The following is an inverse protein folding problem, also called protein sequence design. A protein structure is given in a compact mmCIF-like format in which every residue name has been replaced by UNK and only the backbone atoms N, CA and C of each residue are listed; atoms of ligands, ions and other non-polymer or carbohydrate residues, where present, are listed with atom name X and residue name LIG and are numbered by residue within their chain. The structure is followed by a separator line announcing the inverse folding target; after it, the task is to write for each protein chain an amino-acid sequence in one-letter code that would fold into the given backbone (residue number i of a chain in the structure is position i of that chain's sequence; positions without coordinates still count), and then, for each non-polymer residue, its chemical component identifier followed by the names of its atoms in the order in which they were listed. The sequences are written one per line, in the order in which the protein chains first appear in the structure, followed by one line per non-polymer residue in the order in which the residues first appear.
data_IF_327557706694
#
_entry.id   IF_327557706694
#
_cell.length_a   1.000
_cell.length_b   1.000
_cell.length_c   1.000
_cell.angle_alpha   90.00
_cell.angle_beta   90.00
_cell.angle_gamma   90.00
#
_symmetry.space_group_name_H-M   'P 1'
#
loop_
_entity.id
_entity.type
_entity.pdbx_description
1 polymer ?
#
# COMPACT_ATOMS: atom_id res chain seq x y z
N UNK A 1 37.04 23.71 26.26
CA UNK A 1 37.02 23.89 24.44
C UNK A 1 36.88 22.55 24.01
N UNK A 2 35.60 21.76 24.01
CA UNK A 2 35.92 20.89 23.32
C UNK A 2 35.76 21.18 21.60
N UNK A 3 36.87 20.49 20.86
CA UNK A 3 37.05 20.26 19.34
C UNK A 3 35.84 19.22 18.54
N UNK A 4 35.35 20.00 17.94
CA UNK A 4 34.17 19.54 17.14
C UNK A 4 35.04 18.34 16.04
N UNK A 5 35.15 17.30 16.39
CA UNK A 5 35.53 16.11 14.89
C UNK A 5 34.57 16.61 13.80
N UNK A 6 35.83 16.52 13.07
CA UNK A 6 35.07 17.33 11.34
C UNK A 6 34.07 15.87 10.78
N UNK A 7 33.20 16.89 10.23
CA UNK A 7 32.30 15.87 9.60
C UNK A 7 32.52 15.39 7.89
N UNK A 8 32.86 13.71 7.82
CA UNK A 8 33.16 13.32 7.01
C UNK A 8 32.21 14.19 6.11
N UNK A 9 33.17 14.74 4.70
CA UNK A 9 32.52 15.13 3.22
C UNK A 9 32.19 14.36 2.29
N UNK A 10 32.01 12.69 2.43
CA UNK A 10 32.17 11.59 1.56
C UNK A 10 30.57 12.08 0.71
N UNK A 11 30.43 12.21 -0.35
CA UNK A 11 29.64 12.02 -1.44
C UNK A 11 28.66 11.04 -1.09
N UNK A 12 27.50 11.46 -1.09
CA UNK A 12 26.12 10.16 -1.43
C UNK A 12 26.63 9.08 -2.06
N UNK A 13 26.78 7.88 -1.67
CA UNK A 13 27.23 6.90 -2.31
C UNK A 13 25.62 6.33 -3.31
N UNK A 14 25.48 6.89 -4.31
CA UNK A 14 24.58 6.53 -5.77
C UNK A 14 24.73 5.42 -6.00
N UNK A 15 23.84 4.32 -5.42
CA UNK A 15 23.81 2.96 -6.15
C UNK A 15 23.08 2.56 -7.06
N UNK A 16 23.54 2.26 -7.87
CA UNK A 16 22.79 2.34 -9.32
C UNK A 16 21.99 0.76 -8.67
N UNK A 17 20.98 0.91 -8.78
CA UNK A 17 19.65 -0.59 -8.87
C UNK A 17 19.95 -1.91 -9.56
N UNK A 18 20.80 -1.54 -10.62
CA UNK A 18 20.84 -2.59 -11.58
C UNK A 18 21.86 -3.18 -11.00
N UNK A 19 23.06 -2.31 -10.46
CA UNK A 19 24.36 -3.02 -10.20
C UNK A 19 24.08 -4.01 -8.93
N UNK A 20 23.11 -3.07 -8.11
CA UNK A 20 23.17 -3.87 -6.91
C UNK A 20 22.16 -4.68 -7.33
N UNK A 21 21.03 -4.81 -7.63
CA UNK A 21 20.69 -6.53 -8.26
C UNK A 21 21.35 -7.72 -8.73
N UNK A 22 22.61 -7.14 -9.33
CA UNK A 22 23.73 -8.07 -9.98
C UNK A 22 24.41 -8.17 -9.29
N UNK A 23 25.04 -7.68 -7.92
CA UNK A 23 25.68 -8.21 -6.94
C UNK A 23 24.66 -8.87 -6.27
N UNK A 24 23.53 -8.82 -5.70
CA UNK A 24 22.60 -9.63 -5.02
C UNK A 24 22.45 -10.69 -5.70
N UNK A 25 22.60 -10.70 -6.58
CA UNK A 25 22.02 -11.94 -7.81
C UNK A 25 23.15 -12.51 -7.71
N UNK A 26 24.74 -12.02 -8.08
CA UNK A 26 25.63 -12.99 -8.42
C UNK A 26 26.23 -13.60 -6.67
N UNK A 27 26.00 -12.90 -5.27
CA UNK A 27 26.10 -13.44 -4.35
C UNK A 27 25.26 -14.67 -4.07
N UNK A 28 23.99 -14.08 -4.19
CA UNK A 28 22.73 -15.51 -4.42
C UNK A 28 23.38 -16.95 -5.11
N UNK A 29 23.91 -16.70 -6.13
CA UNK A 29 24.95 -17.70 -6.83
C UNK A 29 25.75 -18.37 -6.75
N UNK A 30 26.58 -17.76 -5.89
CA UNK A 30 27.48 -17.90 -5.49
C UNK A 30 27.77 -18.56 -4.22
N UNK A 31 26.78 -18.57 -3.36
CA UNK A 31 26.23 -19.10 -1.86
C UNK A 31 25.76 -20.73 -2.40
N UNK A 32 25.66 -20.76 -3.56
CA UNK A 32 24.91 -22.20 -3.77
C UNK A 32 23.17 -22.36 -3.93
N UNK A 33 22.76 -21.30 -3.55
CA UNK A 33 20.96 -20.70 -2.99
C UNK A 33 20.29 -20.60 -4.32
N UNK A 34 21.35 -20.53 -5.65
CA UNK A 34 20.34 -20.54 -6.62
C UNK A 34 21.52 -21.27 -8.29
N UNK A 35 21.37 -22.13 -8.64
CA UNK A 35 22.22 -22.33 -9.43
C UNK A 35 22.79 -21.62 -10.73
N UNK A 36 24.03 -21.61 -10.59
CA UNK A 36 24.99 -20.81 -11.59
C UNK A 36 24.37 -21.14 -13.18
N UNK A 37 24.03 -20.40 -14.13
CA UNK A 37 23.13 -20.49 -15.53
C UNK A 37 22.15 -20.55 -15.40
N UNK A 38 21.01 -20.54 -14.66
CA UNK A 38 19.91 -20.22 -14.64
C UNK A 38 19.55 -18.95 -14.76
N UNK A 39 20.02 -18.15 -14.63
CA UNK A 39 19.63 -16.70 -14.25
C UNK A 39 19.83 -15.63 -15.64
N UNK A 40 18.80 -15.79 -16.62
CA UNK A 40 18.27 -15.19 -17.40
C UNK A 40 17.09 -14.11 -16.74
N UNK A 41 17.42 -13.42 -16.11
CA UNK A 41 16.14 -12.22 -15.57
C UNK A 41 15.01 -11.99 -16.54
N UNK A 42 15.55 -11.71 -17.86
CA UNK A 42 14.66 -11.57 -18.59
C UNK A 42 13.60 -12.84 -19.06
N UNK A 43 14.24 -14.01 -19.29
CA UNK A 43 13.57 -15.63 -19.40
C UNK A 43 12.40 -15.62 -17.81
N UNK A 44 13.02 -15.28 -16.97
CA UNK A 44 12.44 -15.68 -15.51
C UNK A 44 11.48 -14.61 -15.05
N UNK A 45 11.50 -13.79 -15.94
CA UNK A 45 10.31 -12.04 -15.35
C UNK A 45 8.86 -12.72 -16.15
N UNK A 46 9.08 -13.58 -17.45
CA UNK A 46 7.95 -13.80 -17.88
C UNK A 46 7.07 -14.92 -17.68
N UNK A 47 7.73 -15.22 -16.39
CA UNK A 47 7.13 -16.78 -15.96
C UNK A 47 5.96 -16.90 -15.20
N UNK A 48 6.33 -15.75 -13.80
CA UNK A 48 5.60 -15.63 -12.39
C UNK A 48 5.12 -14.01 -12.41
N UNK A 49 3.88 -13.20 -11.80
CA UNK A 49 3.51 -12.63 -11.89
C UNK A 49 3.76 -12.04 -10.42
N UNK A 50 4.17 -10.83 -10.51
CA UNK A 50 4.35 -10.27 -9.21
C UNK A 50 3.10 -8.58 -9.30
N UNK A 51 2.24 -9.34 -8.76
CA UNK A 51 1.02 -8.74 -8.17
C UNK A 51 1.12 -7.15 -7.06
N UNK A 52 1.10 -6.37 -7.16
CA UNK A 52 1.13 -5.15 -6.20
C UNK A 52 0.28 -4.87 -6.05
N UNK A 53 -1.07 -4.32 -4.90
CA UNK A 53 -2.02 -3.82 -4.47
C UNK A 53 -1.54 -2.97 -3.85
N UNK A 54 -0.95 -1.32 -4.08
CA UNK A 54 -0.55 -0.70 -3.41
C UNK A 54 -1.86 0.23 -2.90
N UNK A 55 -1.97 0.56 -1.65
CA UNK A 55 -3.49 0.95 -1.19
C UNK A 55 -3.15 1.66 0.26
N UNK A 56 -4.02 2.78 0.11
CA UNK A 56 -4.34 3.46 1.53
C UNK A 56 -4.78 2.64 2.61
N UNK A 57 -4.39 2.67 4.37
CA UNK A 57 -5.19 1.83 5.17
C UNK A 57 -6.64 2.01 4.92
N UNK A 58 -7.36 1.03 5.03
CA UNK A 58 -9.09 1.07 5.51
C UNK A 58 -9.85 1.17 3.86
N UNK A 59 -8.84 1.23 2.88
CA UNK A 59 -9.44 0.90 1.58
C UNK A 59 -10.13 -0.51 1.06
N UNK A 60 -10.13 -1.20 1.94
CA UNK A 60 -10.27 -2.77 1.39
C UNK A 60 -9.82 -3.63 0.50
N UNK A 61 -8.35 -3.18 0.76
CA UNK A 61 -7.26 -4.36 0.18
C UNK A 61 -6.93 -5.42 0.71
N UNK A 62 -7.44 -5.82 2.08
CA UNK A 62 -7.72 -7.19 2.49
C UNK A 62 -8.56 -8.12 1.93
N UNK A 63 -9.72 -7.78 1.06
CA UNK A 63 -10.53 -7.84 0.03
C UNK A 63 -9.82 -8.39 -0.92
N UNK A 64 -10.03 -7.79 -1.35
CA UNK A 64 -9.20 -7.51 -2.94
C UNK A 64 -8.14 -8.05 -3.27
N UNK A 65 -6.73 -7.97 -2.49
CA UNK A 65 -5.94 -8.86 -2.13
C UNK A 65 -5.93 -10.65 -1.94
N UNK A 66 -6.84 -11.09 -1.02
CA UNK A 66 -7.17 -12.25 -0.75
C UNK A 66 -8.10 -13.01 -2.02
N UNK A 67 -9.04 -12.46 -2.61
CA UNK A 67 -10.10 -12.85 -3.95
C UNK A 67 -9.08 -12.88 -4.93
N UNK A 68 -8.00 -11.78 -5.02
CA UNK A 68 -6.74 -12.53 -6.07
C UNK A 68 -6.39 -13.41 -5.92
N UNK A 69 -5.98 -13.67 -4.50
CA UNK A 69 -4.92 -14.81 -4.13
C UNK A 69 -5.97 -16.31 -4.39
N UNK A 70 -7.37 -16.17 -4.18
CA UNK A 70 -7.96 -17.67 -4.20
C UNK A 70 -8.19 -17.40 -4.99
N UNK A 71 -8.54 -16.20 -6.43
CA UNK A 71 -8.77 -16.79 -8.08
C UNK A 71 -7.48 -17.27 -8.59
N UNK A 72 -6.37 -16.51 -8.63
CA UNK A 72 -5.31 -16.80 -9.32
C UNK A 72 -4.30 -18.05 -8.39
N UNK A 73 -4.83 -18.61 -7.74
CA UNK A 73 -3.62 -19.50 -6.51
C UNK A 73 -2.40 -18.97 -6.82
N UNK A 74 -2.68 -17.63 -6.98
CA UNK A 74 -0.97 -17.45 -6.33
C UNK A 74 -0.74 -17.11 -4.67
N UNK A 75 0.27 -17.07 -4.14
CA UNK A 75 0.57 -16.97 -2.73
C UNK A 75 0.17 -15.75 -2.38
N UNK A 76 -0.09 -15.17 -1.24
CA UNK A 76 0.13 -14.15 -0.65
C UNK A 76 1.66 -13.79 -0.12
N UNK A 77 2.46 -12.86 -0.39
CA UNK A 77 3.53 -12.33 0.31
C UNK A 77 3.93 -10.71 0.23
N UNK A 78 4.52 -10.66 1.28
CA UNK A 78 4.74 -8.92 1.71
C UNK A 78 6.78 -8.75 0.99
N UNK A 79 6.19 -7.77 -0.45
CA UNK A 79 7.13 -7.62 -0.59
C UNK A 79 8.09 -6.35 -0.05
N UNK A 80 8.04 -6.24 0.80
CA UNK A 80 8.55 -4.87 1.93
C UNK A 80 9.34 -5.55 3.06
N UNK A 81 10.55 -5.07 3.55
CA UNK A 81 11.65 -5.44 4.79
C UNK A 81 10.52 -5.18 6.18
N UNK A 82 10.02 -4.29 6.13
CA UNK A 82 8.81 -4.15 7.21
C UNK A 82 7.35 -3.61 7.40
N UNK A 83 6.67 -4.95 7.21
CA UNK A 83 5.33 -4.99 7.29
C UNK A 83 4.66 -3.85 8.24
N UNK A 84 4.79 -4.62 9.59
CA UNK A 84 4.28 -3.71 10.95
C UNK A 84 4.05 -2.08 10.62
N UNK A 85 5.27 -1.33 10.09
CA UNK A 85 4.90 -0.53 10.56
C UNK A 85 3.68 0.49 9.65
N UNK A 86 3.24 -0.38 8.40
CA UNK A 86 1.93 -0.32 7.56
C UNK A 86 2.83 1.44 6.68
N UNK A 87 4.31 1.22 6.85
CA UNK A 87 4.81 2.73 5.40
C UNK A 87 6.23 1.77 4.61
N UNK A 88 5.87 1.79 3.53
CA UNK A 88 6.15 0.43 3.10
C UNK A 88 7.38 1.10 1.86
N UNK A 89 7.78 0.04 1.54
CA UNK A 89 8.69 0.34 0.45
C UNK A 89 8.84 -1.22 -0.31
N UNK A 90 9.06 -1.24 -1.89
CA UNK A 90 9.48 -2.54 -2.40
C UNK A 90 11.07 -2.78 -1.80
N UNK A 91 11.17 -4.04 -1.04
CA UNK A 91 12.27 -4.67 -0.89
C UNK A 91 13.06 -5.39 -1.47
N UNK A 92 14.41 -5.39 -2.26
CA UNK A 92 14.90 -5.69 -3.27
C UNK A 92 15.02 -7.44 -3.12
N UNK A 93 15.61 -8.09 -2.08
CA UNK A 93 15.60 -9.63 -1.78
C UNK A 93 14.68 -10.08 -2.28
N UNK A 94 13.17 -9.61 -1.59
CA UNK A 94 12.16 -10.47 -1.43
C UNK A 94 10.95 -10.23 -3.16
N UNK A 95 11.94 -9.28 -3.99
CA UNK A 95 11.29 -8.93 -5.15
C UNK A 95 12.11 -9.96 -5.84
N UNK A 96 13.97 -10.29 -5.68
CA UNK A 96 14.42 -11.41 -6.28
C UNK A 96 13.63 -12.89 -6.31
N UNK A 97 13.61 -12.81 -4.99
CA UNK A 97 12.51 -14.19 -4.51
C UNK A 97 11.66 -14.81 -5.00
N UNK A 98 10.46 -13.69 -4.88
CA UNK A 98 9.29 -13.99 -5.29
C UNK A 98 9.17 -13.82 -7.20
N UNK A 99 9.77 -13.53 -7.60
CA UNK A 99 10.15 -13.53 -9.31
C UNK A 99 10.24 -14.69 -9.66
N UNK A 100 11.02 -15.38 -8.90
CA UNK A 100 10.57 -17.50 -9.53
C UNK A 100 9.40 -18.02 -8.98
N UNK A 101 8.75 -17.35 -8.04
CA UNK A 101 7.75 -17.90 -7.86
C UNK A 101 6.45 -17.46 -8.12
N UNK A 102 6.13 -16.13 -8.13
CA UNK A 102 4.97 -15.36 -8.39
C UNK A 102 4.09 -15.04 -7.03
N UNK A 103 3.53 -14.05 -6.70
CA UNK A 103 2.95 -13.71 -5.44
C UNK A 103 1.94 -12.45 -5.35
N UNK A 104 1.18 -12.16 -4.77
CA UNK A 104 0.29 -11.02 -4.25
C UNK A 104 0.86 -9.93 -3.05
N UNK A 105 0.91 -9.13 -3.43
CA UNK A 105 1.40 -8.37 -2.18
C UNK A 105 0.74 -7.21 -2.24
N UNK A 106 0.37 -6.69 -0.64
CA UNK A 106 -0.73 -5.52 -0.37
C UNK A 106 0.19 -5.18 0.69
N UNK A 107 0.63 -3.67 0.03
CA UNK A 107 1.24 -2.56 0.37
C UNK A 107 0.46 -1.60 0.53
N UNK A 108 1.14 -0.52 2.03
CA UNK A 108 0.92 0.72 1.71
C UNK A 108 2.22 1.59 1.31
N UNK A 109 2.14 1.54 0.39
CA UNK A 109 3.72 2.86 -0.04
C UNK A 109 3.04 3.94 -1.15
N UNK A 110 4.08 4.52 -0.85
CA UNK A 110 4.14 6.34 -1.91
C UNK A 110 4.15 5.26 -2.80
N UNK A 111 4.11 6.14 -4.32
CA UNK A 111 4.68 6.12 -5.50
C UNK A 111 6.11 7.19 -5.33
N UNK A 112 6.96 6.25 -4.99
CA UNK A 112 8.30 7.22 -5.33
C UNK A 112 8.79 6.62 -6.11
N UNK A 113 10.47 7.73 -6.41
CA UNK A 113 10.78 6.80 -7.74
C UNK A 113 11.75 5.38 -7.21
N UNK A 114 12.39 5.37 -5.99
CA UNK A 114 12.70 4.21 -6.00
C UNK A 114 12.28 2.97 -6.14
N UNK A 115 10.55 2.96 -5.56
CA UNK A 115 9.34 2.47 -6.30
C UNK A 115 9.15 1.91 -7.61
N UNK A 116 9.21 3.01 -8.20
CA UNK A 116 8.94 2.97 -9.80
C UNK A 116 10.05 2.37 -10.60
N UNK A 117 11.42 2.43 -9.85
CA UNK A 117 12.59 2.06 -10.74
C UNK A 117 12.38 0.29 -10.81
N UNK A 118 11.97 0.02 -9.23
CA UNK A 118 11.77 -1.49 -8.99
C UNK A 118 10.53 -2.45 -9.71
N UNK A 119 9.75 -1.40 -9.73
CA UNK A 119 8.22 -2.07 -10.75
C UNK A 119 8.95 -1.85 -11.80
N UNK A 120 9.70 -1.11 -12.72
CA UNK A 120 10.33 -0.99 -14.20
C UNK A 120 10.99 -2.39 -13.99
N UNK A 121 12.65 -2.85 -13.40
CA UNK A 121 13.31 -3.49 -13.86
C UNK A 121 12.28 -5.14 -13.25
N UNK A 122 11.38 -5.49 -12.53
CA UNK A 122 10.45 -6.21 -11.95
C UNK A 122 9.08 -6.64 -13.43
N UNK A 123 8.87 -5.70 -14.14
CA UNK A 123 7.37 -5.58 -14.92
C UNK A 123 6.26 -5.66 -14.17
N UNK A 124 6.32 -4.96 -12.64
CA UNK A 124 5.34 -4.75 -11.79
C UNK A 124 4.46 -3.83 -12.34
N UNK A 125 2.88 -3.81 -12.95
CA UNK A 125 2.05 -2.56 -12.83
C UNK A 125 1.24 -3.12 -12.01
N UNK A 126 1.17 -1.30 -10.91
CA UNK A 126 0.60 -2.02 -9.37
C UNK A 126 -1.20 -1.49 -9.52
N UNK A 127 -1.49 -2.43 -8.72
CA UNK A 127 -3.40 -1.43 -8.81
C UNK A 127 -2.85 -0.87 -7.64
N UNK A 128 -3.51 0.54 -7.75
CA UNK A 128 -3.82 1.87 -6.72
C UNK A 128 -5.18 1.51 -6.22
N UNK A 129 -5.33 1.00 -5.12
CA UNK A 129 -6.39 1.33 -4.28
C UNK A 129 -7.00 2.18 -3.05
N UNK A 130 -8.07 3.57 -3.34
CA UNK A 130 -7.86 4.14 -2.79
C UNK A 130 -9.49 4.43 -2.21
N UNK A 131 -9.60 5.21 -1.21
CA UNK A 131 -11.27 5.45 -1.06
C UNK A 131 -11.46 6.82 -0.27
N UNK A 132 -12.75 7.34 -0.17
CA UNK A 132 -13.20 8.64 -0.25
C UNK A 132 -12.37 8.83 1.44
N UNK A 133 -11.71 9.79 1.42
CA UNK A 133 -10.88 10.48 2.25
C UNK A 133 -11.36 10.70 3.77
N UNK A 134 -12.69 10.90 3.50
CA UNK A 134 -13.68 11.02 5.02
C UNK A 134 -13.82 9.85 5.63
N UNK A 135 -14.16 8.93 5.16
CA UNK A 135 -14.64 7.35 5.24
C UNK A 135 -13.06 6.84 5.37
N UNK A 136 -12.21 6.82 5.08
CA UNK A 136 -11.10 6.43 5.37
C UNK A 136 -10.62 7.06 6.81
N UNK A 137 -10.93 8.15 7.40
CA UNK A 137 -10.76 9.18 8.56
C UNK A 137 -11.74 8.47 10.18
N UNK A 138 -12.73 8.12 9.71
CA UNK A 138 -13.70 7.90 10.34
C UNK A 138 -13.75 6.29 10.46
N UNK A 139 -13.04 5.25 9.63
CA UNK A 139 -12.98 3.94 9.77
C UNK A 139 -11.27 4.02 10.36
N UNK A 140 -10.82 4.56 10.42
CA UNK A 140 -9.26 4.53 10.80
C UNK A 140 -9.11 4.61 12.35
N UNK A 141 -10.57 5.86 12.90
CA UNK A 141 -10.60 5.81 14.29
C UNK A 141 -11.48 4.32 14.59
N UNK A 142 -12.71 4.00 14.20
CA UNK A 142 -12.95 2.28 14.90
C UNK A 142 -11.52 1.71 15.21
N UNK A 143 -10.40 1.44 14.31
CA UNK A 143 -9.44 0.67 14.24
C UNK A 143 -8.54 0.85 15.22
N UNK A 144 -8.69 2.08 15.64
CA UNK A 144 -7.70 2.67 16.76
C UNK A 144 -7.99 2.40 17.87
N UNK A 145 -9.35 2.66 18.16
CA UNK A 145 -10.68 2.26 19.28
C UNK A 145 -10.61 0.79 19.39
N UNK A 146 -10.75 -0.13 18.71
CA UNK A 146 -10.55 -1.83 18.98
C UNK A 146 -9.26 -1.86 19.15
N UNK A 147 -7.95 -1.60 18.75
CA UNK A 147 -6.86 -1.43 19.16
C UNK A 147 -6.20 -0.91 20.46
N UNK A 148 -7.18 0.35 21.13
CA UNK A 148 -6.91 0.37 22.50
C UNK A 148 -7.54 -0.42 23.40
N UNK A 149 -8.75 -1.34 23.00
CA UNK A 149 -9.31 -2.06 23.65
C UNK A 149 -7.84 -3.44 23.85
N UNK A 150 -7.86 -3.71 22.72
CA UNK A 150 -7.01 -4.59 22.71
C UNK A 150 -6.04 -5.05 23.58
N UNK A 151 -5.26 -3.42 23.57
CA UNK A 151 -3.93 -3.12 24.35
C UNK A 151 -4.38 -3.34 25.68
N UNK A 152 -5.24 -2.74 26.00
CA UNK A 152 -5.26 -2.98 27.89
C UNK A 152 -5.68 -4.31 27.91
N UNK A 153 -6.04 -5.38 27.07
CA UNK A 153 -5.79 -6.93 27.22
C UNK A 153 -4.21 -7.41 27.38
N UNK A 154 -3.17 -6.38 26.71
CA UNK A 154 -2.56 -7.18 26.76
C UNK A 154 -1.84 -7.56 25.29
N UNK A 155 -2.35 -7.79 24.03
CA UNK A 155 -2.50 -8.31 23.22
C UNK A 155 -2.50 -7.57 21.93
N UNK A 156 -2.00 -6.23 22.07
CA UNK A 156 -2.17 -5.27 20.62
C UNK A 156 -0.62 -5.09 20.55
N UNK A 157 -0.02 -4.88 19.10
CA UNK A 157 1.08 -3.93 18.98
C UNK A 157 0.48 -3.15 18.53
N UNK A 158 1.66 -1.83 18.40
CA UNK A 158 1.25 -0.56 17.70
C UNK A 158 0.36 -0.40 16.31
N UNK A 159 0.20 0.83 16.75
CA UNK A 159 -1.17 1.48 15.42
C UNK A 159 -0.36 1.40 14.15
N UNK A 160 -0.50 2.56 13.45
CA UNK A 160 0.24 2.98 12.29
C UNK A 160 1.70 3.95 12.31
N UNK A 161 2.66 4.14 11.76
CA UNK A 161 3.68 5.08 11.74
C UNK A 161 3.18 5.88 11.66
N UNK A 162 2.70 6.78 10.88
CA UNK A 162 2.05 7.98 10.80
C UNK A 162 1.06 8.40 11.63
N UNK A 163 0.45 7.48 12.57
CA UNK A 163 -0.49 8.00 13.85
C UNK A 163 -0.24 6.85 14.60
N UNK A 164 0.45 7.63 15.82
CA UNK A 164 1.46 6.85 16.97
C UNK A 164 0.58 7.01 18.50
N UNK A 165 0.17 5.63 18.71
CA UNK A 165 -0.33 5.68 20.02
C UNK A 165 0.35 4.95 20.88
N UNK A 166 0.23 5.97 22.52
CA UNK A 166 0.62 6.08 23.47
C UNK A 166 0.02 5.83 24.46
N UNK A 167 -0.24 6.19 25.91
CA UNK A 167 -1.05 6.14 26.78
C UNK A 167 -1.44 7.30 26.68
N UNK A 168 -1.00 8.77 26.54
CA UNK A 168 -1.62 9.89 26.37
C UNK A 168 -3.00 10.19 25.03
N UNK A 169 -3.17 8.78 24.31
CA UNK A 169 -3.72 9.12 23.14
C UNK A 169 -4.84 8.06 24.05
N UNK A 170 -5.32 7.70 24.30
CA UNK A 170 -5.88 6.35 24.92
C UNK A 170 -7.25 6.93 25.67
N UNK A 171 -6.87 8.32 25.89
CA UNK A 171 -7.59 9.31 26.92
C UNK A 171 -8.65 10.11 26.43
N UNK A 172 -8.39 10.07 24.29
CA UNK A 172 -8.80 11.29 23.35
C UNK A 172 -10.26 10.63 23.95
N UNK A 173 -11.36 12.02 24.06
CA UNK A 173 -12.13 11.73 23.26
C UNK A 173 -12.69 11.32 21.65
N UNK A 174 -13.95 10.92 21.14
CA UNK A 174 -14.20 10.55 19.85
C UNK A 174 -13.47 11.65 19.25
N UNK A 175 -13.79 12.80 19.29
CA UNK A 175 -13.84 14.28 18.33
C UNK A 175 -12.27 14.68 18.33
N UNK A 176 -11.87 14.60 19.62
CA UNK A 176 -10.28 15.03 19.83
C UNK A 176 -9.61 13.34 19.13
N UNK A 177 -10.17 12.42 18.78
CA UNK A 177 -9.45 11.61 17.95
C UNK A 177 -9.54 11.77 16.71
N UNK A 178 -10.63 11.85 16.04
CA UNK A 178 -10.99 12.53 14.64
C UNK A 178 -10.14 13.39 14.46
N UNK A 179 -9.66 14.88 14.82
CA UNK A 179 -8.90 15.80 15.09
C UNK A 179 -7.59 15.07 15.11
N UNK A 180 -6.60 14.42 15.55
CA UNK A 180 -5.41 13.88 15.89
C UNK A 180 -5.80 13.02 14.10
N UNK A 181 -6.56 12.46 14.04
CA UNK A 181 -6.31 11.26 12.88
C UNK A 181 -6.30 12.82 11.53
N UNK A 182 -6.77 14.15 11.21
CA UNK A 182 -7.07 14.93 10.51
C UNK A 182 -5.37 15.67 10.36
N UNK A 183 -5.21 15.74 11.36
CA UNK A 183 -4.14 16.61 11.44
C UNK A 183 -2.59 15.73 11.06
N UNK A 184 -2.47 14.39 11.75
CA UNK A 184 -1.18 13.67 11.39
C UNK A 184 -1.20 12.76 10.73
N UNK A 185 -2.57 12.03 10.13
CA UNK A 185 -2.29 10.83 9.18
C UNK A 185 -2.98 11.29 7.95
N UNK A 186 -3.87 12.39 7.36
CA UNK A 186 -4.32 12.50 6.23
C UNK A 186 -3.49 13.51 5.30
N UNK A 187 -2.19 13.76 6.22
CA UNK A 187 -1.38 14.57 5.47
C UNK A 187 -0.45 13.19 5.07
N UNK A 188 -0.06 12.03 5.46
CA UNK A 188 0.47 10.81 4.24
C UNK A 188 -0.84 10.13 3.49
N UNK A 189 -2.10 10.35 3.52
CA UNK A 189 -3.03 9.74 2.44
C UNK A 189 -3.24 10.86 1.63
N UNK A 190 -2.92 12.17 2.01
CA UNK A 190 -2.57 12.72 0.66
C UNK A 190 -1.43 12.45 0.06
N UNK A 191 -0.32 13.16 0.82
CA UNK A 191 1.31 11.92 -0.04
C UNK A 191 0.98 10.93 -0.49
N UNK A 192 0.37 9.70 -0.30
CA UNK A 192 0.15 8.65 -1.18
C UNK A 192 -0.19 8.90 -2.14
N UNK A 193 -1.80 9.84 -2.27
CA UNK A 193 -2.44 10.10 -3.48
C UNK A 193 -1.33 10.61 -4.52
N UNK A 194 -1.01 11.90 -4.02
CA UNK A 194 -0.46 12.70 -4.92
C UNK A 194 1.07 12.37 -5.70
N UNK A 195 1.65 10.92 -4.65
CA UNK A 195 2.84 10.40 -5.58
C UNK A 195 2.63 9.37 -6.04
N UNK A 196 1.33 8.62 -6.04
CA UNK A 196 0.71 7.76 -7.27
C UNK A 196 0.60 8.77 -8.68
N UNK A 197 -0.42 9.69 -8.42
CA UNK A 197 -1.09 10.55 -9.16
C UNK A 197 0.31 11.12 -10.47
N UNK A 198 1.53 11.66 -9.40
CA UNK A 198 2.42 12.73 -10.50
C UNK A 198 2.91 11.48 -10.91
N UNK A 199 3.57 10.13 -10.42
CA UNK A 199 4.42 9.12 -10.88
C UNK A 199 3.31 8.42 -12.77
N UNK A 200 1.87 8.10 -12.31
CA UNK A 200 1.10 8.40 -13.27
C UNK A 200 0.96 9.21 -14.36
N UNK A 201 1.07 10.14 -13.90
CA UNK A 201 0.73 11.42 -14.82
C UNK A 201 2.05 11.35 -15.72
N UNK A 202 3.55 11.39 -14.95
CA UNK A 202 4.53 11.53 -15.94
C UNK A 202 4.82 9.88 -17.07
N UNK A 203 3.96 9.32 -16.52
CA UNK A 203 4.22 7.76 -17.54
C UNK A 203 5.35 7.31 -16.62
N UNK A 204 5.65 7.30 -15.62
CA UNK A 204 6.64 6.71 -15.16
C UNK A 204 6.48 5.14 -14.74
N UNK A 205 4.96 4.55 -14.43
CA UNK A 205 4.19 3.53 -13.69
C UNK A 205 3.16 3.63 -14.61
N UNK A 206 2.28 2.46 -15.38
CA UNK A 206 1.34 2.34 -15.72
C UNK A 206 0.87 1.54 -14.92
N UNK A 207 -0.52 1.90 -14.15
CA UNK A 207 -0.94 1.63 -12.71
C UNK A 207 -2.71 1.62 -12.97
N UNK A 208 -3.50 0.67 -12.53
CA UNK A 208 -5.08 0.30 -12.41
C UNK A 208 -5.17 1.59 -11.21
N UNK A 209 -5.80 2.50 -11.19
CA UNK A 209 -6.82 2.85 -9.99
C UNK A 209 -8.03 2.01 -9.85
N UNK A 210 -8.11 2.03 -8.56
CA UNK A 210 -9.63 1.26 -8.35
C UNK A 210 -10.08 2.19 -7.02
N UNK A 211 -11.12 2.91 -6.71
CA UNK A 211 -11.82 2.85 -5.50
C UNK A 211 -12.55 2.03 -4.46
N UNK A 212 -12.56 2.21 -3.64
CA UNK A 212 -13.22 1.15 -2.64
C UNK A 212 -14.94 1.40 -3.07
N UNK A 213 -15.14 2.18 -3.31
CA UNK A 213 -16.58 2.48 -4.00
C UNK A 213 -17.32 1.46 -4.95
N UNK A 214 -16.28 1.84 -6.13
CA UNK A 214 -16.49 1.11 -7.47
C UNK A 214 -16.08 -0.96 -6.72
N UNK A 215 -15.30 -0.94 -6.30
CA UNK A 215 -14.75 -2.48 -5.56
C UNK A 215 -16.39 -3.05 -5.00
N UNK A 216 -16.82 -1.77 -3.95
CA UNK A 216 -18.29 -2.87 -3.21
C UNK A 216 -19.62 -2.50 -4.14
N UNK A 217 -19.34 -1.20 -4.86
CA UNK A 217 -20.88 -1.54 -5.49
C UNK A 217 -20.69 -2.55 -6.60
N UNK A 218 -19.58 -3.32 -7.24
CA UNK A 218 -19.77 -4.40 -8.02
C UNK A 218 -18.31 -4.88 -8.28
N UNK A 219 -18.41 -5.88 -7.40
CA UNK A 219 -16.80 -6.67 -6.44
C UNK A 219 -16.84 -7.67 -7.82
N UNK A 220 -17.80 -7.76 -8.76
CA UNK A 220 -17.09 -8.94 -9.84
C UNK A 220 -16.42 -8.21 -10.83
N UNK A 221 -17.32 -7.12 -11.73
CA UNK A 221 -17.16 -6.34 -12.59
C UNK A 221 -15.23 -5.69 -11.71
N UNK A 222 -15.69 -5.12 -10.88
CA UNK A 222 -14.28 -4.37 -10.64
C UNK A 222 -12.81 -5.37 -10.27
N UNK A 223 -13.21 -6.76 -9.91
CA UNK A 223 -12.49 -7.82 -9.92
C UNK A 223 -11.93 -8.43 -11.21
N UNK A 224 -12.56 -8.34 -12.27
CA UNK A 224 -12.47 -8.70 -13.48
C UNK A 224 -11.63 -7.52 -14.42
N UNK A 225 -11.84 -6.92 -14.08
CA UNK A 225 -10.93 -5.52 -14.66
C UNK A 225 -9.49 -5.37 -13.97
N UNK A 226 -9.26 -5.70 -12.46
CA UNK A 226 -7.91 -5.87 -12.29
C UNK A 226 -7.59 -7.31 -12.64
N UNK A 227 -7.76 -8.28 -12.65
CA UNK A 227 -7.35 -9.57 -13.80
C UNK A 227 -7.23 -9.16 -15.12
N UNK A 228 -7.99 -8.68 -15.69
CA UNK A 228 -7.46 -8.00 -17.15
C UNK A 228 -6.10 -7.10 -17.01
N UNK A 229 -6.08 -6.22 -16.03
CA UNK A 229 -5.31 -5.44 -16.48
C UNK A 229 -3.79 -5.50 -15.92
N UNK A 230 -3.98 -6.57 -15.30
CA UNK A 230 -2.88 -7.50 -14.70
C UNK A 230 -2.64 -8.73 -15.78
N UNK A 231 -3.00 -9.00 -16.85
CA UNK A 231 -3.08 -10.16 -17.84
C UNK A 231 -3.15 -11.83 -16.96
N UNK A 232 -3.81 -11.76 -15.88
CA UNK A 232 -4.08 -12.57 -15.21
C UNK A 232 -4.85 -13.69 -15.86
N UNK A 233 -4.78 -14.79 -15.85
CA UNK A 233 -5.78 -15.87 -16.19
C UNK A 233 -6.44 -16.29 -15.40
N UNK A 234 -7.99 -16.19 -15.23
CA UNK A 234 -8.70 -16.72 -14.52
C UNK A 234 -10.26 -17.81 -15.05
N UNK A 235 -10.79 -18.51 -14.65
CA UNK A 235 -12.00 -19.18 -15.51
C UNK A 235 -13.09 -18.16 -15.53
N UNK A 236 -14.21 -18.21 -16.78
CA UNK A 236 -15.24 -17.14 -17.31
C UNK A 236 -15.94 -16.90 -15.97
N UNK A 237 -16.18 -17.97 -15.28
CA UNK A 237 -17.27 -17.72 -13.70
C UNK A 237 -16.01 -17.65 -12.41
N UNK A 238 -16.50 -16.11 -11.94
CA UNK A 238 -15.41 -16.33 -10.20
C UNK A 238 -16.78 -16.84 -9.37
N UNK A 239 -16.23 -17.74 -8.56
CA UNK A 239 -16.91 -18.26 -7.45
C UNK A 239 -17.65 -17.45 -6.56
N UNK A 240 -19.14 -16.99 -6.70
CA UNK A 240 -19.67 -15.89 -5.87
C UNK A 240 -19.18 -16.09 -3.96
N UNK A 241 -19.25 -17.54 -3.61
CA UNK A 241 -17.92 -17.79 -2.02
C UNK A 241 -17.41 -16.78 -1.81
N UNK A 242 -16.15 -16.68 -3.01
CA UNK A 242 -15.19 -15.63 -3.11
C UNK A 242 -15.35 -14.08 -3.00
N UNK A 243 -16.60 -14.07 -3.86
CA UNK A 243 -16.75 -12.55 -3.76
C UNK A 243 -17.57 -12.13 -2.25
N UNK A 244 -18.59 -13.02 -2.10
CA UNK A 244 -19.31 -12.84 -0.59
C UNK A 244 -18.40 -13.25 1.05
N UNK A 245 -17.33 -13.39 0.84
CA UNK A 245 -16.50 -13.66 2.22
C UNK A 245 -16.06 -12.48 2.60
N UNK A 246 -16.87 -12.38 4.09
CA UNK A 246 -16.09 -11.22 5.26
C UNK A 246 -14.90 -11.94 5.32
N UNK A 247 -14.11 -10.56 5.53
CA UNK A 247 -12.79 -10.82 6.52
C UNK A 247 -12.78 -9.73 7.60
N UNK A 248 -12.02 -10.30 8.70
CA UNK A 248 -11.79 -9.55 9.92
C UNK A 248 -11.65 -8.34 10.08
N UNK A 249 -11.30 -7.57 8.95
CA UNK A 249 -10.89 -6.18 9.12
C UNK A 249 -12.28 -5.50 8.22
N UNK A 250 -13.53 -6.36 7.71
CA UNK A 250 -14.41 -5.87 6.97
C UNK A 250 -15.37 -5.68 8.07
N UNK A 251 -16.40 -4.12 8.29
CA UNK A 251 -17.66 -3.91 9.18
C UNK A 251 -18.29 -4.00 8.70
N UNK A 252 -19.13 -3.13 7.63
CA UNK A 252 -20.18 -2.48 7.41
C UNK A 252 -20.59 -2.65 5.83
N UNK A 253 -18.91 -2.00 5.52
CA UNK A 253 -19.20 -1.95 3.92
C UNK A 253 -20.03 -0.14 3.36
N UNK A 254 -20.21 0.19 4.20
CA UNK A 254 -20.95 1.18 4.16
C UNK A 254 -20.13 2.82 3.18
N UNK A 255 -20.57 3.20 2.39
CA UNK A 255 -20.06 4.66 1.77
C UNK A 255 -20.82 5.87 2.22
N UNK A 256 -20.06 6.39 2.46
CA UNK A 256 -20.42 8.35 2.83
C UNK A 256 -20.47 7.98 4.29
N UNK A 257 -20.46 7.84 5.36
CA UNK A 257 -20.25 7.42 6.93
C UNK A 257 -19.56 8.94 7.25
N UNK A 258 -18.38 9.51 6.31
CA UNK A 258 -17.34 10.15 6.72
C UNK A 258 -18.14 11.34 6.33
N UNK A 259 -19.12 12.07 5.56
CA UNK A 259 -19.39 12.95 5.33
C UNK A 259 -20.81 12.96 6.52
N UNK A 260 -21.37 12.31 7.27
CA UNK A 260 -22.03 12.04 8.18
C UNK A 260 -21.38 12.48 9.44
N UNK A 261 -20.47 11.72 9.75
CA UNK A 261 -19.87 11.49 10.97
C UNK A 261 -18.98 12.99 11.39
N UNK A 262 -18.30 13.56 10.15
CA UNK A 262 -17.45 14.16 10.33
C UNK A 262 -17.87 15.85 10.68
N UNK A 263 -17.34 16.90 11.43
CA UNK A 263 -18.38 18.09 11.78
C UNK A 263 -17.93 19.09 10.40
N UNK A 264 -18.80 20.40 10.36
CA UNK A 264 -18.05 21.31 9.11
C UNK A 264 -16.86 21.86 9.33
N UNK A 265 -16.94 21.85 10.39
CA UNK A 265 -14.84 22.25 10.71
C UNK A 265 -13.88 21.54 9.90
N UNK A 266 -14.01 19.97 10.83
CA UNK A 266 -12.98 18.53 10.12
C UNK A 266 -12.98 18.51 8.81
N UNK A 267 -14.59 18.63 8.34
CA UNK A 267 -14.28 18.96 6.63
C UNK A 267 -13.52 19.84 6.16
N UNK A 268 -13.59 20.91 6.27
CA UNK A 268 -12.80 22.25 6.06
C UNK A 268 -11.44 22.18 6.23
N UNK A 269 -10.95 21.30 7.42
CA UNK A 269 -9.33 21.02 7.73
C UNK A 269 -9.06 20.14 6.67
N UNK A 270 -9.73 19.32 6.08
CA UNK A 270 -9.23 18.23 5.65
C UNK A 270 -9.61 18.57 3.80
N UNK A 271 -9.85 19.79 4.15
CA UNK A 271 -10.02 20.02 2.49
C UNK A 271 -8.81 21.02 1.84
N UNK A 272 -8.22 21.41 3.43
CA UNK A 272 -6.91 22.45 3.48
C UNK A 272 -5.96 21.53 3.22
N UNK A 273 -5.67 20.22 3.72
CA UNK A 273 -4.16 19.31 3.26
C UNK A 273 -4.51 19.33 1.87
N UNK A 274 -5.88 18.95 1.02
CA UNK A 274 -5.23 18.62 -0.55
C UNK A 274 -5.40 20.18 -0.55
N UNK A 275 -6.08 21.37 -0.54
CA UNK A 275 -5.32 22.59 -1.19
C UNK A 275 -4.00 23.00 -1.95
N UNK A 276 -2.99 22.36 -1.03
CA UNK A 276 -1.67 22.68 -1.08
C UNK A 276 -1.72 21.95 -2.24
N UNK A 277 -2.19 21.10 -2.98
CA UNK A 277 -1.64 20.39 -4.49
C UNK A 277 -2.38 20.89 -5.08
N UNK A 278 -3.03 21.73 -5.72
CA UNK A 278 -4.09 22.38 -6.86
C UNK A 278 -3.81 21.85 -8.17
N UNK A 279 -2.77 20.92 -8.40
CA UNK A 279 -2.03 20.23 -9.93
C UNK A 279 -2.74 19.09 -9.53
N UNK A 280 -3.39 18.83 -8.52
CA UNK A 280 -3.95 17.04 -8.66
C UNK A 280 -5.29 16.80 -8.22
N UNK A 281 -5.91 15.83 -9.46
CA UNK A 281 -6.94 15.83 -9.43
C UNK A 281 -7.67 14.89 -8.33
N UNK A 282 -8.06 14.99 -6.59
CA UNK A 282 -8.66 14.16 -6.04
C UNK A 282 -9.88 13.55 -6.19
N UNK A 283 -10.89 13.43 -7.05
CA UNK A 283 -11.76 13.12 -7.52
C UNK A 283 -12.07 11.86 -7.21
N UNK A 284 -11.12 10.72 -7.19
CA UNK A 284 -10.73 9.62 -6.78
C UNK A 284 -11.09 9.51 -5.48
N UNK A 285 -10.98 10.35 -4.40
CA UNK A 285 -10.97 10.66 -2.79
C UNK A 285 -12.20 11.12 -2.44
N UNK A 286 -12.96 11.40 -3.39
CA UNK A 286 -14.58 12.21 -3.12
C UNK A 286 -14.48 13.62 -2.70
N UNK A 287 -13.68 14.44 -3.23
CA UNK A 287 -13.07 15.73 -2.76
C UNK A 287 -13.25 16.37 -4.41
#
# INVERSE_FOLDING_TARGET
MKEKAPRSTQPPIEVDVQQLLYAVVNAAAGSGLVPQGEMDFAKERASKPLVVVAATPKAGSTFLVNTLIRITGLRGFRLCAAYSTNEHDLYLPALCLMNRYGCVSQLHMKGTFHNAALMRTFGIKPVILVRRIEDIVVSLQHDLKEKRQRRSLGTGRSGYSFVWQDQSTKELSDERLLDMIIDLAVPWFVNFYVSWYRLCHQGAVEALWVTYEELFGDKEKTVRRVLDFLGLRYTAAIDPGILSRKYRTFRDGRVGQGALTLTAEQQRRLRERISYYADVDFGKYGI
#
